data_IF_665958142058
#
_entry.id   IF_665958142058
#
_cell.length_a   1.000
_cell.length_b   1.000
_cell.length_c   1.000
_cell.angle_alpha   90.00
_cell.angle_beta   90.00
_cell.angle_gamma   90.00
#
_symmetry.space_group_name_H-M   'P 1'
#
loop_
_entity.id
_entity.type
_entity.pdbx_description
1 polymer ?
#
# COMPACT_ATOMS: atom_id res chain seq x y z
N UNK A 1 -32.52 -1.84 -6.28
CA UNK A 1 -32.69 -2.54 -7.60
C UNK A 1 -32.16 -1.43 -8.16
N UNK A 2 -32.19 -0.17 -8.48
CA UNK A 2 -31.73 0.99 -9.34
C UNK A 2 -30.18 1.33 -8.81
N UNK A 3 -29.86 0.93 -8.28
CA UNK A 3 -28.03 1.30 -8.03
C UNK A 3 -27.63 0.22 -8.55
N UNK A 4 -27.66 -1.00 -8.41
CA UNK A 4 -27.31 -2.43 -9.01
C UNK A 4 -27.23 -2.06 -10.88
N UNK A 5 -28.10 -1.84 -11.49
CA UNK A 5 -28.48 -0.91 -12.33
C UNK A 5 -27.17 -0.08 -13.32
N UNK A 6 -27.39 0.78 -12.28
CA UNK A 6 -26.10 2.00 -12.90
C UNK A 6 -25.06 1.41 -12.57
N UNK A 7 -24.35 0.57 -11.98
CA UNK A 7 -23.21 -0.20 -11.86
C UNK A 7 -22.28 -0.73 -13.00
N UNK A 8 -23.73 -1.50 -13.22
CA UNK A 8 -23.02 -2.19 -14.91
C UNK A 8 -22.95 -1.56 -15.66
N UNK A 9 -23.29 0.11 -15.67
CA UNK A 9 -23.40 1.05 -17.38
C UNK A 9 -21.80 1.67 -17.26
N UNK A 10 -21.29 1.93 -15.94
CA UNK A 10 -19.75 2.75 -15.79
C UNK A 10 -18.53 1.91 -16.06
N UNK A 11 -18.93 0.40 -15.90
CA UNK A 11 -17.62 -0.53 -16.25
C UNK A 11 -17.38 -1.15 -17.60
N UNK A 12 -18.52 0.06 -18.91
CA UNK A 12 -18.21 -0.54 -20.03
C UNK A 12 -17.90 0.48 -20.79
N UNK A 13 -16.68 1.39 -20.06
CA UNK A 13 -16.39 2.94 -20.99
C UNK A 13 -15.03 3.10 -21.03
N UNK A 14 -14.06 2.09 -20.57
CA UNK A 14 -12.68 2.48 -21.43
C UNK A 14 -12.26 1.23 -21.65
N UNK A 15 -11.91 1.10 -22.69
CA UNK A 15 -11.29 0.84 -24.00
C UNK A 15 -9.98 1.60 -24.43
N UNK A 16 -9.02 1.68 -23.72
CA UNK A 16 -7.93 2.22 -24.45
C UNK A 16 -6.87 1.34 -25.14
N UNK A 17 -6.25 1.37 -26.24
CA UNK A 17 -5.55 0.67 -26.98
C UNK A 17 -4.11 0.47 -26.24
N UNK A 18 -3.57 -0.59 -26.51
CA UNK A 18 -2.16 -0.52 -25.35
C UNK A 18 -1.43 -1.10 -26.94
N UNK A 19 -0.78 0.15 -27.14
CA UNK A 19 0.48 0.35 -28.12
C UNK A 19 1.57 -0.30 -27.82
N UNK A 20 1.88 -2.22 -28.50
CA UNK A 20 2.87 -2.81 -28.25
C UNK A 20 4.26 -2.87 -28.32
N UNK A 21 5.21 -2.02 -27.94
CA UNK A 21 6.94 -1.14 -27.89
C UNK A 21 7.96 -2.80 -28.02
N UNK A 22 7.63 -3.00 -28.98
CA UNK A 22 8.82 -4.06 -29.34
C UNK A 22 10.29 -3.69 -29.13
N UNK A 23 11.09 -5.03 -28.16
CA UNK A 23 11.86 -4.34 -27.49
C UNK A 23 13.04 -5.31 -28.35
N UNK A 24 13.83 -5.02 -29.10
CA UNK A 24 14.98 -5.62 -29.62
C UNK A 24 16.24 -5.68 -28.47
N UNK A 25 16.60 -6.66 -28.59
CA UNK A 25 17.69 -7.42 -27.93
C UNK A 25 19.29 -6.44 -28.17
N UNK A 26 19.74 -5.66 -27.42
CA UNK A 26 21.01 -5.22 -27.87
C UNK A 26 22.30 -6.53 -27.80
N UNK A 27 22.86 -6.22 -28.84
CA UNK A 27 24.30 -7.31 -28.66
C UNK A 27 25.46 -7.30 -27.54
N UNK A 28 25.60 -8.31 -27.65
CA UNK A 28 26.53 -8.19 -26.05
C UNK A 28 27.92 -7.75 -26.74
N UNK A 29 28.31 -6.47 -26.11
CA UNK A 29 29.58 -5.52 -26.37
C UNK A 29 30.46 -6.07 -25.14
N UNK A 30 31.25 -6.53 -25.82
CA UNK A 30 32.12 -6.68 -24.46
C UNK A 30 32.58 -6.10 -23.49
N UNK A 31 32.41 -6.45 -22.48
CA UNK A 31 32.43 -5.38 -20.94
C UNK A 31 34.42 -4.76 -21.19
N UNK A 32 33.97 -3.55 -21.05
CA UNK A 32 35.44 -2.93 -21.08
C UNK A 32 35.64 -3.16 -19.52
N UNK A 33 37.10 -3.40 -19.15
CA UNK A 33 37.57 -3.62 -17.44
C UNK A 33 38.64 -2.60 -17.24
N UNK A 34 38.12 -1.72 -16.79
CA UNK A 34 39.08 -0.49 -16.09
C UNK A 34 39.66 -1.19 -14.48
N UNK A 35 41.27 -0.85 -14.99
CA UNK A 35 42.06 -1.26 -13.53
C UNK A 35 43.01 -0.02 -13.01
N UNK A 36 42.95 -0.04 -11.54
CA UNK A 36 43.69 1.03 -10.74
C UNK A 36 44.56 0.01 -9.54
N UNK A 37 45.46 0.39 -9.28
CA UNK A 37 46.42 0.08 -8.62
C UNK A 37 47.30 0.91 -8.01
N UNK A 38 48.09 0.67 -6.42
CA UNK A 38 49.18 2.14 -5.93
C UNK A 38 50.10 1.51 -7.12
N UNK A 39 50.48 0.05 -6.86
CA UNK A 39 51.75 -0.69 -7.86
C UNK A 39 51.18 -2.04 -9.09
N UNK A 40 51.77 -1.95 -9.56
CA UNK A 40 51.39 -3.02 -10.78
C UNK A 40 52.93 -3.67 -10.71
N UNK A 41 53.13 -4.99 -10.83
CA UNK A 41 54.12 -5.89 -10.70
C UNK A 41 53.81 -7.44 -12.14
N UNK A 42 54.59 -6.98 -13.38
CA UNK A 42 54.43 -8.31 -14.07
C UNK A 42 55.39 -9.22 -13.89
N UNK A 43 55.07 -10.43 -14.45
CA UNK A 43 56.34 -11.44 -14.12
C UNK A 43 55.83 -12.29 -15.24
N UNK A 44 56.87 -12.11 -16.82
CA UNK A 44 56.59 -12.05 -17.88
C UNK A 44 57.00 -14.21 -18.04
N UNK A 45 57.52 -14.40 -16.72
CA UNK A 45 58.00 -15.84 -17.28
C UNK A 45 56.72 -16.83 -16.53
N UNK A 46 56.03 -16.04 -15.66
CA UNK A 46 54.95 -17.38 -15.32
C UNK A 46 53.51 -16.68 -15.35
N UNK A 47 53.53 -15.28 -16.49
CA UNK A 47 52.49 -14.52 -17.02
C UNK A 47 51.14 -14.20 -15.89
N UNK A 48 52.10 -13.73 -15.02
CA UNK A 48 51.17 -13.41 -13.36
C UNK A 48 51.02 -11.73 -13.32
N UNK A 49 50.00 -11.17 -13.22
CA UNK A 49 50.08 -9.84 -12.79
C UNK A 49 49.66 -9.83 -11.22
N UNK A 50 50.40 -8.62 -10.64
CA UNK A 50 50.13 -8.53 -9.65
C UNK A 50 50.21 -7.10 -8.89
N UNK A 51 48.93 -6.60 -8.78
CA UNK A 51 48.92 -5.57 -8.41
C UNK A 51 48.29 -5.56 -6.47
N UNK A 52 49.28 -4.05 -5.67
CA UNK A 52 49.07 -4.03 -4.41
C UNK A 52 48.77 -2.68 -4.22
N UNK A 53 47.89 -1.99 -3.40
CA UNK A 53 47.40 -1.56 -2.90
C UNK A 53 46.32 -0.73 -3.48
N UNK A 54 45.31 -0.40 -2.67
CA UNK A 54 44.04 0.46 -3.33
C UNK A 54 43.23 -0.26 -4.27
N UNK A 55 43.79 -1.34 -4.89
CA UNK A 55 43.33 -2.10 -6.68
C UNK A 55 41.69 -1.98 -6.51
N UNK A 56 41.37 -1.18 -7.70
CA UNK A 56 39.99 -1.26 -8.04
C UNK A 56 40.05 -2.19 -9.53
N UNK A 57 38.89 -2.57 -9.27
CA UNK A 57 38.35 -2.91 -11.08
C UNK A 57 36.98 -2.91 -11.09
N UNK A 58 37.08 -2.12 -12.35
CA UNK A 58 35.69 -1.53 -12.41
C UNK A 58 35.15 -1.65 -13.72
N UNK A 59 34.11 -3.20 -14.06
CA UNK A 59 33.27 -3.37 -15.25
C UNK A 59 31.83 -2.42 -15.27
N UNK A 60 31.22 -2.62 -16.52
CA UNK A 60 29.51 -1.75 -16.61
C UNK A 60 28.69 -2.70 -15.96
N UNK A 61 29.02 -3.57 -15.19
CA UNK A 61 28.34 -4.29 -14.30
C UNK A 61 28.68 -4.56 -12.45
N UNK A 62 30.05 -4.36 -12.22
CA UNK A 62 30.19 -3.99 -11.18
C UNK A 62 31.55 -3.73 -10.92
N UNK A 63 31.99 -3.11 -9.39
CA UNK A 63 33.00 -2.68 -8.95
C UNK A 63 33.70 -3.87 -7.86
N UNK A 64 34.85 -3.83 -8.04
CA UNK A 64 35.57 -4.65 -7.00
C UNK A 64 36.80 -3.90 -6.66
N UNK A 65 36.76 -4.28 -4.87
CA UNK A 65 37.89 -3.38 -4.59
C UNK A 65 38.89 -4.29 -3.93
N UNK A 66 40.14 -3.93 -3.49
CA UNK A 66 41.01 -4.75 -2.71
C UNK A 66 42.37 -5.02 -2.15
N UNK A 67 43.24 -4.99 -1.26
CA UNK A 67 44.35 -4.62 -0.89
C UNK A 67 45.54 -4.84 -2.06
N UNK A 68 44.84 -6.30 -2.62
CA UNK A 68 45.91 -7.15 -3.42
C UNK A 68 44.98 -7.93 -4.47
N UNK A 69 45.60 -7.95 -6.01
CA UNK A 69 45.07 -8.57 -6.68
C UNK A 69 46.09 -9.48 -7.57
N UNK A 70 46.25 -10.69 -7.24
CA UNK A 70 46.78 -11.68 -8.63
C UNK A 70 46.15 -12.06 -10.02
N UNK A 71 46.46 -11.77 -10.86
CA UNK A 71 45.42 -12.56 -12.10
C UNK A 71 46.69 -13.00 -13.29
N UNK A 72 46.34 -14.55 -13.47
CA UNK A 72 47.40 -15.41 -14.09
C UNK A 72 46.27 -15.25 -15.57
N UNK A 73 47.43 -14.85 -16.73
CA UNK A 73 46.83 -14.64 -18.09
C UNK A 73 46.97 -15.73 -18.71
N UNK A 74 47.36 -16.89 -18.18
CA UNK A 74 47.57 -18.32 -18.95
C UNK A 74 46.03 -19.30 -18.17
N UNK A 75 45.60 -19.19 -17.11
CA UNK A 75 44.64 -19.73 -16.80
C UNK A 75 43.26 -18.46 -16.34
N UNK A 76 43.57 -17.71 -16.87
CA UNK A 76 42.38 -16.81 -16.79
C UNK A 76 41.63 -16.49 -15.10
N UNK A 77 42.70 -16.43 -14.33
CA UNK A 77 42.35 -16.45 -12.86
C UNK A 77 42.73 -15.63 -12.37
N UNK A 78 41.79 -14.27 -11.78
CA UNK A 78 41.76 -13.42 -10.47
C UNK A 78 42.05 -13.80 -9.43
N UNK A 79 42.50 -13.55 -8.41
CA UNK A 79 42.64 -13.73 -6.70
C UNK A 79 42.50 -12.58 -6.40
N UNK A 80 41.90 -11.97 -5.59
CA UNK A 80 41.29 -10.98 -4.77
C UNK A 80 41.84 -10.99 -3.30
N UNK A 81 42.92 -10.30 -2.48
CA UNK A 81 42.61 -10.92 -1.24
C UNK A 81 43.15 -9.37 -0.21
N UNK A 82 42.16 -9.56 0.92
CA UNK A 82 42.25 -8.51 1.97
C UNK A 82 41.43 -7.87 1.58
N UNK A 83 40.32 -7.24 2.50
CA UNK A 83 39.64 -6.16 2.06
C UNK A 83 38.26 -6.18 1.17
N UNK A 84 38.18 -7.37 0.70
CA UNK A 84 37.69 -7.36 -1.18
C UNK A 84 36.35 -6.76 -0.67
N UNK A 85 36.04 -6.17 -1.33
CA UNK A 85 34.82 -5.02 -1.66
C UNK A 85 34.04 -5.41 -2.80
N UNK A 86 32.72 -5.98 -3.24
CA UNK A 86 32.41 -6.10 -4.39
C UNK A 86 30.94 -5.57 -4.71
N UNK A 87 30.50 -4.49 -5.34
CA UNK A 87 29.79 -3.73 -5.32
C UNK A 87 28.87 -3.82 -7.02
N UNK A 88 27.79 -4.39 -6.45
CA UNK A 88 26.72 -4.96 -7.92
C UNK A 88 26.27 -3.46 -8.83
N UNK A 89 25.77 -3.88 -9.75
CA UNK A 89 24.82 -2.65 -9.84
C UNK A 89 23.44 -1.70 -9.59
N UNK A 90 22.80 -3.34 -8.81
CA UNK A 90 21.67 -3.29 -7.95
C UNK A 90 22.06 -2.83 -6.51
N UNK A 91 23.12 -2.14 -6.43
CA UNK A 91 23.52 -1.57 -5.43
C UNK A 91 23.83 -2.74 -4.08
N UNK A 92 23.77 -3.76 -4.29
CA UNK A 92 23.89 -4.99 -3.21
C UNK A 92 25.51 -5.19 -3.00
N UNK A 93 25.97 -5.39 -1.87
CA UNK A 93 27.56 -5.00 -1.40
C UNK A 93 27.78 -6.83 -0.94
N UNK A 94 29.05 -7.01 -1.61
CA UNK A 94 29.26 -8.48 -1.18
C UNK A 94 31.40 -8.21 -0.43
N UNK A 95 31.06 -8.54 0.82
CA UNK A 95 32.09 -8.34 1.81
C UNK A 95 33.14 -9.58 1.96
N UNK A 96 34.58 -9.92 1.70
CA UNK A 96 34.98 -11.27 2.21
C UNK A 96 36.36 -10.85 1.90
N UNK A 97 37.15 -11.97 2.51
CA UNK A 97 38.65 -11.68 2.41
C UNK A 97 39.35 -12.46 1.50
N UNK A 98 38.54 -13.00 0.88
CA UNK A 98 39.20 -13.22 -0.56
C UNK A 98 38.70 -13.74 -1.71
N UNK A 99 38.08 -13.24 -2.77
CA UNK A 99 37.55 -13.80 -3.93
C UNK A 99 38.26 -14.48 -5.37
N UNK A 100 37.82 -15.28 -5.66
CA UNK A 100 38.60 -16.13 -6.69
C UNK A 100 37.68 -15.66 -7.87
N UNK A 101 38.20 -14.96 -8.80
CA UNK A 101 37.28 -14.59 -10.02
C UNK A 101 38.05 -15.58 -11.42
N UNK A 102 37.14 -16.00 -12.36
CA UNK A 102 38.00 -17.06 -13.17
C UNK A 102 36.60 -16.66 -14.26
N UNK A 103 37.02 -17.05 -15.66
CA UNK A 103 35.98 -17.07 -17.08
C UNK A 103 35.60 -15.82 -17.38
N UNK A 104 36.57 -14.74 -17.31
CA UNK A 104 36.40 -13.20 -17.52
C UNK A 104 35.32 -12.61 -16.55
N UNK A 105 36.10 -12.74 -15.07
CA UNK A 105 35.61 -12.44 -14.38
C UNK A 105 33.83 -12.29 -14.08
N UNK A 106 33.23 -13.69 -14.71
CA UNK A 106 31.94 -14.36 -14.75
C UNK A 106 31.60 -15.15 -13.80
N UNK A 107 32.89 -16.39 -13.30
CA UNK A 107 32.15 -16.77 -12.34
C UNK A 107 33.47 -16.34 -11.27
N UNK A 108 32.92 -16.43 -9.63
CA UNK A 108 33.38 -16.00 -8.30
C UNK A 108 33.05 -16.91 -7.39
N UNK A 109 34.11 -17.22 -6.54
CA UNK A 109 33.74 -17.64 -5.44
C UNK A 109 34.44 -16.92 -4.13
N UNK A 110 33.63 -16.75 -3.30
CA UNK A 110 34.71 -15.55 -1.73
C UNK A 110 33.94 -16.88 -1.15
N UNK A 111 35.25 -16.54 0.45
CA UNK A 111 35.12 -16.99 1.40
C UNK A 111 35.70 -16.28 2.23
N UNK A 112 35.39 -16.10 3.63
CA UNK A 112 33.90 -15.90 4.19
C UNK A 112 33.32 -14.88 3.32
N UNK A 113 32.20 -15.21 3.57
CA UNK A 113 31.30 -13.67 2.68
C UNK A 113 30.11 -12.96 3.54
N UNK A 114 30.50 -12.11 3.51
CA UNK A 114 29.26 -11.12 4.29
C UNK A 114 28.35 -10.28 3.03
N UNK A 115 26.89 -10.44 2.93
CA UNK A 115 26.30 -9.72 1.64
C UNK A 115 25.27 -8.41 2.19
N UNK A 116 25.14 -7.68 1.52
CA UNK A 116 24.35 -6.96 2.46
C UNK A 116 23.53 -6.47 0.91
N UNK A 117 22.32 -6.62 1.04
CA UNK A 117 21.49 -6.74 -0.41
C UNK A 117 20.88 -5.30 -0.59
N UNK A 118 20.29 -5.19 -1.69
CA UNK A 118 19.96 -3.71 -2.13
C UNK A 118 18.37 -3.56 -1.33
N UNK A 119 18.14 -4.52 -0.91
CA UNK A 119 16.89 -4.02 0.19
C UNK A 119 16.88 -3.96 1.25
N UNK A 120 18.58 -3.83 1.94
CA UNK A 120 18.87 -3.65 2.88
C UNK A 120 18.92 -5.04 4.03
N UNK A 121 18.62 -6.01 3.12
CA UNK A 121 18.74 -7.66 3.75
C UNK A 121 20.14 -8.01 3.85
N UNK A 122 20.45 -9.02 4.61
CA UNK A 122 21.64 -9.35 4.48
C UNK A 122 21.67 -11.39 4.55
N UNK A 123 22.81 -11.44 3.70
CA UNK A 123 22.95 -13.49 3.62
C UNK A 123 24.68 -13.17 3.78
N UNK A 124 24.79 -14.14 5.22
CA UNK A 124 26.26 -14.74 5.48
C UNK A 124 26.38 -15.78 4.92
N UNK A 125 27.66 -16.78 4.57
CA UNK A 125 28.20 -17.87 4.41
C UNK A 125 29.31 -17.81 4.43
N UNK A 126 30.09 -18.97 4.98
CA UNK A 126 31.38 -19.56 4.49
C UNK A 126 32.12 -19.69 3.38
N UNK A 127 30.94 -19.49 2.24
CA UNK A 127 31.39 -19.83 1.08
C UNK A 127 30.02 -19.29 -0.10
N UNK A 128 30.27 -18.53 -1.12
CA UNK A 128 29.73 -17.97 -2.36
C UNK A 128 29.89 -18.80 -3.05
N UNK A 129 29.65 -19.48 -4.05
CA UNK A 129 29.77 -20.12 -5.48
C UNK A 129 29.13 -19.47 -6.20
N UNK A 130 29.50 -18.52 -7.35
CA UNK A 130 28.23 -17.97 -8.73
C UNK A 130 29.25 -18.57 -9.57
N UNK A 131 28.21 -19.25 -10.54
CA UNK A 131 28.63 -19.36 -11.65
C UNK A 131 28.62 -18.74 -13.15
N UNK A 132 29.25 -19.04 -14.46
CA UNK A 132 29.04 -17.99 -15.55
C UNK A 132 27.75 -17.63 -16.30
N UNK A 133 26.49 -18.55 -15.74
CA UNK A 133 24.77 -17.84 -16.02
C UNK A 133 24.50 -17.05 -14.63
N UNK A 134 25.39 -16.49 -13.65
CA UNK A 134 25.11 -15.38 -12.37
C UNK A 134 24.09 -16.53 -11.76
N UNK A 135 24.10 -17.57 -11.44
CA UNK A 135 23.36 -18.56 -10.18
C UNK A 135 24.76 -18.02 -9.21
N UNK A 136 24.36 -18.04 -7.92
CA UNK A 136 24.82 -17.95 -6.81
C UNK A 136 24.70 -18.38 -5.82
N UNK A 137 25.21 -19.45 -5.27
CA UNK A 137 24.92 -20.63 -4.03
C UNK A 137 25.83 -20.11 -3.07
N UNK A 138 24.93 -20.22 -2.08
CA UNK A 138 25.90 -20.12 -0.40
C UNK A 138 25.23 -20.90 0.03
N UNK A 139 26.64 -21.33 0.61
CA UNK A 139 26.53 -22.81 1.51
C UNK A 139 26.36 -22.17 2.71
N UNK A 140 25.70 -23.26 3.42
CA UNK A 140 25.34 -22.73 4.80
C UNK A 140 24.60 -21.04 4.95
N UNK A 141 24.05 -21.01 4.33
CA UNK A 141 23.39 -19.64 4.32
C UNK A 141 22.24 -19.21 5.59
N UNK A 142 23.17 -18.11 6.07
CA UNK A 142 22.09 -17.21 7.15
C UNK A 142 21.66 -16.11 6.20
N UNK A 143 20.77 -16.27 5.99
CA UNK A 143 19.61 -14.87 5.43
C UNK A 143 18.50 -14.10 6.32
N UNK A 144 18.97 -12.80 6.64
CA UNK A 144 17.72 -12.26 7.71
C UNK A 144 17.42 -10.43 6.79
N UNK A 145 16.55 -9.86 7.49
CA UNK A 145 16.10 -8.43 6.68
C UNK A 145 15.93 -7.56 7.98
N UNK A 146 16.89 -8.18 8.65
CA UNK A 146 17.15 -7.26 10.64
C UNK A 146 18.41 -6.13 9.73
N UNK A 147 17.93 -4.98 10.21
CA UNK A 147 18.88 -3.72 10.36
C UNK A 147 19.83 -4.11 11.47
N UNK A 148 20.55 -5.20 11.73
CA UNK A 148 21.44 -5.34 12.70
C UNK A 148 22.67 -5.12 12.24
N UNK A 149 23.80 -4.84 13.18
CA UNK A 149 25.38 -4.75 12.10
C UNK A 149 25.75 -6.63 12.82
N UNK A 150 25.30 -7.06 11.61
CA UNK A 150 25.78 -8.76 11.68
C UNK A 150 27.40 -8.93 12.09
N UNK A 151 28.11 -7.91 11.50
CA UNK A 151 29.62 -7.92 11.11
C UNK A 151 29.76 -7.76 12.71
N UNK A 152 29.94 -6.84 13.67
CA UNK A 152 29.94 -6.34 14.92
C UNK A 152 29.47 -7.65 16.29
N UNK A 153 28.72 -8.67 15.26
CA UNK A 153 28.58 -10.02 16.59
C UNK A 153 26.70 -9.28 16.80
N UNK A 154 26.24 -8.54 15.93
CA UNK A 154 24.92 -8.68 16.59
C UNK A 154 24.05 -9.51 15.93
N UNK A 155 23.43 -10.50 16.69
CA UNK A 155 22.58 -11.76 16.79
C UNK A 155 21.03 -10.64 16.07
N UNK A 156 20.30 -10.96 14.90
CA UNK A 156 19.18 -10.67 14.50
C UNK A 156 18.44 -11.57 15.47
N UNK A 157 17.24 -10.60 15.40
CA UNK A 157 16.36 -10.99 16.36
C UNK A 157 15.34 -11.98 15.54
N UNK A 158 15.55 -12.37 14.21
CA UNK A 158 14.85 -13.86 13.13
C UNK A 158 15.69 -13.91 12.20
N UNK A 159 16.09 -14.62 11.82
CA UNK A 159 16.95 -15.62 10.55
C UNK A 159 16.38 -16.60 9.76
N UNK A 160 17.14 -16.79 8.64
CA UNK A 160 16.47 -18.02 8.18
C UNK A 160 18.18 -18.85 7.83
N UNK A 161 18.32 -19.86 8.96
CA UNK A 161 19.35 -20.63 8.02
C UNK A 161 18.98 -21.54 7.34
N UNK A 162 19.98 -21.89 6.68
CA UNK A 162 19.64 -23.08 5.34
C UNK A 162 21.04 -23.80 5.35
N UNK A 163 20.83 -25.14 4.49
CA UNK A 163 21.87 -25.79 4.05
C UNK A 163 22.20 -24.96 2.57
N UNK A 164 21.33 -24.90 1.88
CA UNK A 164 21.86 -23.93 0.94
C UNK A 164 20.82 -22.51 0.86
N UNK A 165 21.74 -21.73 0.16
CA UNK A 165 20.50 -20.86 -0.37
C UNK A 165 21.42 -20.07 -1.73
N UNK A 166 20.35 -20.44 -2.85
CA UNK A 166 20.34 -20.50 -4.56
C UNK A 166 19.55 -19.07 -4.73
N UNK A 167 20.48 -17.93 -5.59
CA UNK A 167 19.95 -17.52 -5.82
C UNK A 167 20.03 -16.84 -7.60
N UNK A 168 18.97 -17.14 -8.05
CA UNK A 168 19.29 -17.22 -9.77
C UNK A 168 18.28 -16.15 -10.74
N UNK A 169 19.24 -15.05 -10.93
CA UNK A 169 18.87 -13.84 -11.64
C UNK A 169 17.61 -13.75 -12.54
N UNK A 170 18.05 -14.99 -13.69
CA UNK A 170 17.48 -15.01 -14.68
C UNK A 170 15.95 -15.11 -14.41
N UNK A 171 15.36 -16.08 -13.27
CA UNK A 171 14.05 -16.26 -12.39
C UNK A 171 13.70 -15.49 -11.67
N UNK A 172 14.62 -14.69 -11.17
CA UNK A 172 14.56 -13.40 -10.09
C UNK A 172 13.87 -14.10 -8.88
N UNK A 173 14.91 -15.33 -8.52
CA UNK A 173 13.66 -16.01 -7.37
C UNK A 173 15.34 -16.98 -6.49
N UNK A 174 14.77 -16.95 -5.48
CA UNK A 174 15.80 -17.04 -4.46
C UNK A 174 15.15 -19.04 -3.83
N UNK A 175 16.19 -19.66 -3.50
CA UNK A 175 15.89 -21.11 -3.45
C UNK A 175 16.43 -21.24 -1.98
N UNK A 176 15.63 -22.03 -1.28
CA UNK A 176 16.31 -22.41 0.25
C UNK A 176 16.31 -24.03 0.40
N UNK A 177 17.25 -24.73 0.65
CA UNK A 177 17.35 -26.03 0.90
C UNK A 177 17.25 -26.29 2.12
N UNK A 178 16.40 -26.98 2.88
CA UNK A 178 16.13 -26.98 4.36
C UNK A 178 16.12 -25.97 5.11
N UNK A 179 15.71 -24.56 4.73
CA UNK A 179 15.10 -23.24 5.97
C UNK A 179 14.71 -23.71 7.45
N UNK A 180 15.59 -23.39 7.94
CA UNK A 180 14.75 -22.99 9.33
C UNK A 180 15.03 -21.53 10.22
N UNK A 181 13.72 -21.28 10.25
CA UNK A 181 13.72 -20.15 10.84
C UNK A 181 13.73 -19.87 12.46
N UNK A 182 14.34 -18.90 12.88
CA UNK A 182 15.09 -19.02 13.91
C UNK A 182 14.38 -17.63 14.56
N UNK A 183 13.82 -17.40 15.60
CA UNK A 183 13.66 -15.85 16.52
C UNK A 183 13.97 -16.50 17.74
N UNK A 184 15.14 -14.98 18.56
CA UNK A 184 15.72 -14.80 19.52
C UNK A 184 16.55 -16.49 19.03
N UNK A 185 17.26 -16.88 18.10
CA UNK A 185 17.99 -18.21 18.13
C UNK A 185 17.28 -19.79 18.39
N UNK A 186 15.81 -19.68 18.64
CA UNK A 186 15.01 -21.11 19.21
C UNK A 186 14.11 -20.75 17.10
N UNK A 187 14.45 -22.42 17.15
CA UNK A 187 13.97 -22.81 15.84
C UNK A 187 12.31 -22.69 16.32
N UNK A 188 11.90 -22.25 15.42
CA UNK A 188 10.34 -21.63 14.80
C UNK A 188 9.62 -22.37 14.37
N UNK A 189 10.03 -22.39 12.65
CA UNK A 189 9.85 -23.27 11.63
C UNK A 189 10.67 -23.91 10.65
N UNK A 190 10.42 -25.26 10.22
CA UNK A 190 11.28 -25.95 9.13
C UNK A 190 10.86 -26.04 8.37
N UNK A 191 11.21 -25.93 6.84
CA UNK A 191 10.38 -26.55 5.42
C UNK A 191 11.75 -27.06 5.17
N UNK A 192 11.57 -28.65 3.60
CA UNK A 192 12.02 -29.12 3.29
C UNK A 192 12.94 -28.39 1.78
N UNK A 193 12.18 -27.32 1.80
CA UNK A 193 12.32 -26.60 0.79
C UNK A 193 11.45 -25.10 1.01
N UNK A 194 11.83 -23.88 0.30
CA UNK A 194 11.05 -22.65 0.49
C UNK A 194 11.47 -21.70 -1.17
N UNK A 195 10.91 -20.72 -1.86
CA UNK A 195 11.29 -20.08 -2.88
C UNK A 195 10.43 -19.08 -2.44
N UNK A 196 11.34 -17.71 -2.85
CA UNK A 196 10.47 -16.17 -2.84
C UNK A 196 11.19 -15.14 -3.83
N UNK A 197 10.34 -14.39 -4.59
CA UNK A 197 10.54 -13.65 -5.25
C UNK A 197 12.16 -12.97 -4.74
N UNK A 198 13.49 -12.57 -5.70
CA UNK A 198 14.33 -11.92 -5.44
C UNK A 198 13.80 -10.50 -4.82
N UNK A 199 15.05 -9.35 -4.46
CA UNK A 199 14.60 -8.04 -3.75
C UNK A 199 14.48 -7.43 -4.85
N UNK A 200 14.78 -7.48 -6.19
CA UNK A 200 14.74 -6.69 -7.33
C UNK A 200 13.30 -7.08 -7.71
N UNK A 201 12.48 -7.91 -7.18
CA UNK A 201 10.59 -8.22 -7.45
C UNK A 201 9.85 -7.56 -6.90
N UNK A 202 8.97 -6.16 -7.29
CA UNK A 202 8.05 -5.77 -6.41
C UNK A 202 7.23 -6.24 -6.17
N UNK A 203 6.53 -7.36 -6.85
CA UNK A 203 5.12 -7.93 -7.12
C UNK A 203 5.27 -9.06 -7.46
N UNK A 204 4.88 -10.32 -7.67
CA UNK A 204 4.97 -11.58 -8.03
C UNK A 204 4.09 -12.42 -7.53
N UNK A 205 3.21 -12.55 -8.66
CA UNK A 205 2.08 -14.28 -8.16
C UNK A 205 2.81 -14.90 -7.20
N UNK A 206 1.85 -15.63 -6.42
CA UNK A 206 2.11 -16.70 -5.62
C UNK A 206 1.01 -16.94 -4.06
N UNK A 207 1.55 -17.80 -3.33
CA UNK A 207 0.63 -17.83 -1.91
C UNK A 207 1.65 -16.92 -1.05
N UNK A 208 0.52 -16.30 -0.54
CA UNK A 208 1.39 -15.19 0.92
C UNK A 208 1.30 -16.22 2.08
N UNK A 209 1.76 -15.72 3.07
CA UNK A 209 2.23 -15.74 4.47
C UNK A 209 0.22 -16.73 4.93
N UNK A 210 0.43 -17.71 5.20
CA UNK A 210 -0.97 -18.32 5.85
C UNK A 210 -1.03 -17.34 6.83
N UNK A 211 -2.44 -17.48 7.64
CA UNK A 211 -2.59 -16.76 8.87
C UNK A 211 -3.44 -17.87 9.51
N UNK A 212 -3.30 -18.30 10.99
CA UNK A 212 -3.76 -19.43 11.46
C UNK A 212 -4.37 -18.44 12.68
N UNK A 213 -5.50 -19.10 13.68
CA UNK A 213 -5.70 -18.82 14.91
C UNK A 213 -6.77 -19.42 15.85
N UNK A 214 -7.08 -19.09 16.87
CA UNK A 214 -7.86 -20.06 17.72
C UNK A 214 -9.15 -18.72 18.46
N UNK A 215 -10.41 -18.75 18.37
CA UNK A 215 -11.00 -18.51 19.03
C UNK A 215 -12.16 -19.13 19.93
N UNK A 216 -13.03 -18.28 20.70
CA UNK A 216 -13.96 -19.35 21.43
C UNK A 216 -15.26 -19.41 20.25
N UNK A 217 -15.79 -18.22 19.33
CA UNK A 217 -16.46 -18.10 17.94
C UNK A 217 -16.09 -19.35 16.97
N UNK A 218 -15.17 -19.17 16.55
CA UNK A 218 -14.31 -19.56 15.36
C UNK A 218 -13.47 -20.85 15.63
N UNK A 219 -13.43 -21.49 16.49
CA UNK A 219 -12.15 -22.15 17.01
C UNK A 219 -10.95 -22.56 16.34
N UNK A 220 -10.32 -23.29 16.00
CA UNK A 220 -9.09 -22.88 14.62
C UNK A 220 -9.77 -22.81 13.97
N UNK A 221 -9.01 -21.85 13.22
CA UNK A 221 -9.01 -21.21 11.65
C UNK A 221 -8.13 -20.84 11.07
N UNK A 222 -8.21 -20.87 9.74
CA UNK A 222 -7.10 -20.57 8.94
C UNK A 222 -7.45 -19.69 7.50
N UNK A 223 -6.29 -18.35 7.30
CA UNK A 223 -6.33 -18.19 6.28
C UNK A 223 -5.53 -18.24 5.19
N UNK A 224 -5.79 -18.66 3.88
CA UNK A 224 -4.39 -19.24 3.28
C UNK A 224 -4.88 -17.89 1.63
N UNK A 225 -3.91 -17.31 1.81
CA UNK A 225 -3.92 -16.00 0.46
C UNK A 225 -3.49 -16.65 -0.47
N UNK A 226 -4.02 -16.31 -1.75
CA UNK A 226 -3.14 -16.36 -2.86
C UNK A 226 -2.98 -15.03 -3.74
N UNK A 227 -1.52 -14.31 -4.09
CA UNK A 227 -1.61 -13.26 -4.50
C UNK A 227 -1.95 -13.65 -6.19
N UNK A 228 -2.29 -13.08 -6.98
CA UNK A 228 -2.21 -12.95 -8.67
C UNK A 228 -1.76 -11.38 -9.08
N UNK A 229 -0.35 -10.78 -9.76
CA UNK A 229 0.11 -10.19 -10.66
C UNK A 229 0.49 -10.49 -11.80
N UNK A 230 -0.56 -10.16 -12.65
CA UNK A 230 0.19 -10.17 -14.22
C UNK A 230 1.23 -9.64 -14.42
N UNK A 231 2.07 -10.16 -14.90
CA UNK A 231 3.27 -10.05 -15.46
C UNK A 231 3.39 -9.04 -16.64
N UNK A 232 1.99 -8.80 -17.33
CA UNK A 232 1.82 -7.95 -18.58
C UNK A 232 1.49 -6.56 -18.66
N UNK A 233 0.82 -6.63 -17.27
CA UNK A 233 0.17 -5.16 -16.94
C UNK A 233 0.06 -5.22 -15.17
N UNK A 234 1.11 -4.23 -14.83
CA UNK A 234 1.39 -3.80 -13.51
C UNK A 234 0.24 -2.98 -12.84
N UNK A 235 -0.66 -2.51 -13.87
CA UNK A 235 -2.13 -1.43 -12.79
C UNK A 235 -2.60 -2.21 -12.18
N UNK A 236 -2.94 -3.64 -12.53
CA UNK A 236 -3.69 -4.58 -11.12
C UNK A 236 -3.35 -5.65 -10.95
N UNK A 237 -3.80 -6.12 -9.71
CA UNK A 237 -3.72 -6.93 -9.46
C UNK A 237 -4.88 -7.62 -8.61
N UNK A 238 -4.50 -8.75 -8.07
CA UNK A 238 -5.67 -9.77 -7.22
C UNK A 238 -5.36 -10.23 -6.11
N UNK A 239 -5.74 -10.37 -5.18
CA UNK A 239 -5.77 -11.21 -4.10
C UNK A 239 -6.90 -12.44 -3.87
N UNK A 240 -7.02 -13.55 -3.96
CA UNK A 240 -7.62 -14.81 -3.48
C UNK A 240 -7.40 -15.14 -1.61
N UNK A 241 -7.97 -15.04 -1.18
CA UNK A 241 -8.37 -16.15 0.30
C UNK A 241 -9.23 -16.59 0.78
N UNK A 242 -8.78 -18.26 1.02
CA UNK A 242 -9.77 -19.36 1.35
C UNK A 242 -9.92 -18.85 3.04
N UNK A 243 -11.23 -18.97 3.88
CA UNK A 243 -11.05 -18.53 4.99
C UNK A 243 -11.71 -20.37 5.46
N UNK A 244 -11.13 -20.76 6.31
CA UNK A 244 -11.49 -21.91 7.08
C UNK A 244 -11.56 -22.22 8.53
N UNK A 245 -12.74 -22.86 9.02
CA UNK A 245 -12.97 -22.40 10.46
C UNK A 245 -13.54 -23.53 10.83
N UNK A 246 -13.34 -23.98 12.27
CA UNK A 246 -13.88 -25.38 12.61
C UNK A 246 -15.18 -25.56 13.24
N UNK A 247 -16.30 -24.16 13.24
CA UNK A 247 -17.34 -24.08 14.11
C UNK A 247 -18.45 -23.12 12.57
N UNK A 248 -17.71 -23.10 12.00
CA UNK A 248 -19.27 -22.17 10.94
C UNK A 248 -18.82 -22.70 9.87
N UNK A 249 -17.84 -23.20 9.12
CA UNK A 249 -17.40 -23.64 7.37
C UNK A 249 -16.94 -22.66 6.68
N UNK A 250 -16.69 -22.65 5.45
CA UNK A 250 -15.95 -22.04 4.69
C UNK A 250 -16.32 -20.69 4.21
N UNK A 251 -15.47 -19.67 4.02
CA UNK A 251 -15.54 -18.54 3.26
C UNK A 251 -14.54 -18.29 2.35
N UNK A 252 -15.08 -17.33 1.21
CA UNK A 252 -14.13 -17.05 0.40
C UNK A 252 -13.71 -15.56 0.04
N UNK A 253 -12.54 -14.77 0.26
CA UNK A 253 -12.60 -13.64 -0.34
C UNK A 253 -12.10 -13.05 -1.40
N UNK A 254 -12.21 -12.10 -2.50
CA UNK A 254 -11.93 -11.81 -3.48
C UNK A 254 -11.44 -10.47 -3.56
N UNK A 255 -10.13 -10.07 -3.57
CA UNK A 255 -10.08 -8.79 -3.56
C UNK A 255 -8.92 -8.28 -5.03
N UNK A 256 -9.52 -7.53 -4.88
CA UNK A 256 -9.18 -6.84 -6.88
C UNK A 256 -8.97 -5.54 -6.64
N UNK A 257 -7.55 -5.14 -7.00
CA UNK A 257 -7.03 -3.72 -7.18
C UNK A 257 -6.79 -3.17 -8.62
N UNK A 258 -7.34 -2.27 -9.01
CA UNK A 258 -7.04 -1.22 -10.59
C UNK A 258 -6.37 -0.23 -10.29
N UNK A 259 -5.13 -0.05 -10.70
CA UNK A 259 -4.84 1.78 -10.95
C UNK A 259 -5.02 2.01 -11.85
N UNK A 260 -5.56 3.08 -12.59
CA UNK A 260 -5.59 3.93 -13.39
C UNK A 260 -4.13 5.12 -13.12
N UNK A 261 -4.26 5.86 -14.36
CA UNK A 261 -3.40 7.10 -13.94
C UNK A 261 -3.74 8.39 -12.85
N UNK A 262 -5.28 8.37 -13.18
CA UNK A 262 -5.99 9.36 -11.70
C UNK A 262 -6.95 8.69 -10.97
N UNK A 263 -7.17 7.49 -11.17
CA UNK A 263 -8.13 6.44 -10.67
C UNK A 263 -7.72 5.70 -10.12
N UNK A 264 -8.07 4.86 -8.28
CA UNK A 264 -7.39 3.98 -8.16
C UNK A 264 -9.05 3.51 -7.67
N UNK A 265 -9.18 2.27 -7.65
CA UNK A 265 -10.10 0.89 -7.58
C UNK A 265 -10.24 -0.59 -6.73
N UNK A 266 -10.47 -0.06 -5.67
CA UNK A 266 -10.66 -1.66 -4.83
C UNK A 266 -12.05 -2.53 -5.03
N UNK A 267 -11.93 -3.54 -4.82
CA UNK A 267 -13.16 -4.12 -4.84
C UNK A 267 -12.98 -5.49 -4.00
N UNK A 268 -13.34 -5.64 -2.75
CA UNK A 268 -13.36 -6.67 -2.12
C UNK A 268 -15.12 -7.35 -2.08
N UNK A 269 -14.47 -9.02 -2.78
CA UNK A 269 -16.06 -9.77 -3.06
C UNK A 269 -16.09 -10.93 -1.83
N UNK A 270 -16.60 -11.49 -0.87
CA UNK A 270 -16.98 -12.28 0.18
C UNK A 270 -18.43 -13.43 -0.28
N UNK A 271 -18.00 -14.48 -0.14
CA UNK A 271 -18.84 -15.70 -0.24
C UNK A 271 -18.78 -16.63 1.18
N UNK A 272 -19.99 -16.82 1.47
CA UNK A 272 -19.69 -18.05 2.86
C UNK A 272 -20.64 -19.03 2.31
N UNK A 273 -20.44 -19.93 2.38
CA UNK A 273 -21.37 -21.12 2.37
C UNK A 273 -21.43 -21.89 3.45
N UNK A 274 -22.99 -21.66 4.18
CA UNK A 274 -22.93 -22.42 5.51
C UNK A 274 -23.24 -23.85 5.46
N UNK A 275 -22.47 -24.40 6.02
CA UNK A 275 -22.46 -25.85 6.07
C UNK A 275 -23.15 -25.97 7.43
N UNK A 276 -24.75 -26.07 7.41
CA UNK A 276 -25.26 -26.23 8.55
C UNK A 276 -26.17 -27.59 7.90
N UNK A 277 -26.57 -28.63 8.60
CA UNK A 277 -27.21 -29.84 8.92
C UNK A 277 -28.86 -29.84 8.79
N UNK A 278 -29.23 -28.18 8.63
CA UNK A 278 -30.78 -27.86 8.74
C UNK A 278 -31.15 -26.91 8.65
N UNK A 279 -30.40 -26.21 7.11
CA UNK A 279 -31.39 -25.24 6.38
C UNK A 279 -30.83 -25.11 5.13
N UNK A 280 -31.70 -25.58 3.90
CA UNK A 280 -30.98 -25.23 2.70
C UNK A 280 -29.65 -24.24 2.91
N UNK A 281 -28.39 -24.62 2.27
CA UNK A 281 -27.41 -23.96 2.39
C UNK A 281 -27.10 -22.38 1.26
N UNK A 282 -27.86 -21.46 2.67
CA UNK A 282 -28.06 -19.83 2.13
C UNK A 282 -26.38 -19.16 1.61
N UNK A 283 -26.13 -19.48 0.46
CA UNK A 283 -24.94 -18.61 -0.11
C UNK A 283 -25.28 -16.69 0.07
N UNK A 284 -24.02 -17.08 1.68
CA UNK A 284 -24.55 -15.50 1.72
C UNK A 284 -23.04 -14.68 0.94
N UNK A 285 -23.42 -13.16 0.65
CA UNK A 285 -22.58 -12.56 -0.19
C UNK A 285 -22.53 -11.55 0.35
N UNK A 286 -21.89 -10.69 0.65
CA UNK A 286 -20.85 -9.62 0.87
C UNK A 286 -20.04 -8.92 -0.58
N UNK A 287 -20.18 -7.38 -0.64
CA UNK A 287 -19.35 -6.67 -1.40
C UNK A 287 -18.68 -5.68 -0.52
N UNK A 288 -17.48 -4.93 -0.75
CA UNK A 288 -16.74 -3.70 -0.42
C UNK A 288 -16.37 -3.15 -2.04
N UNK A 289 -16.37 -2.22 -1.98
CA UNK A 289 -15.88 -1.18 -2.96
C UNK A 289 -15.46 -0.29 -2.65
N UNK A 290 -14.38 0.50 -3.12
CA UNK A 290 -13.70 1.67 -3.26
C UNK A 290 -12.97 2.16 -4.19
N UNK A 291 -13.59 3.67 -4.80
CA UNK A 291 -12.47 4.08 -5.60
C UNK A 291 -12.35 5.92 -5.14
N UNK A 292 -11.19 6.35 -5.53
CA UNK A 292 -10.72 6.92 -5.90
C UNK A 292 -10.28 7.84 -6.93
N UNK A 293 -10.81 9.23 -7.70
CA UNK A 293 -10.51 9.79 -9.10
C UNK A 293 -9.76 11.17 -8.65
N UNK A 294 -9.01 11.23 -9.26
CA UNK A 294 -8.57 12.94 -9.91
C UNK A 294 -9.26 13.31 -10.97
N UNK A 295 -10.60 14.08 -11.12
CA UNK A 295 -11.23 14.66 -12.10
C UNK A 295 -10.64 15.55 -12.56
N UNK A 296 -10.63 15.91 -13.99
CA UNK A 296 -10.52 16.93 -14.74
C UNK A 296 -11.62 18.25 -13.92
N UNK A 297 -10.62 19.55 -13.98
CA UNK A 297 -11.26 20.54 -13.35
C UNK A 297 -11.35 20.94 -12.13
N UNK A 298 -10.13 19.33 -11.47
CA UNK A 298 -9.80 20.10 -9.88
C UNK A 298 -10.88 19.33 -9.08
N UNK A 299 -11.58 18.87 -9.54
CA UNK A 299 -12.54 18.07 -8.88
C UNK A 299 -11.94 16.43 -8.66
N UNK A 300 -12.22 16.10 -7.66
CA UNK A 300 -11.81 14.82 -6.32
C UNK A 300 -13.34 13.49 -6.10
N UNK A 301 -12.84 12.25 -7.06
CA UNK A 301 -13.98 11.71 -6.44
C UNK A 301 -13.44 10.63 -5.58
N UNK A 302 -14.23 10.55 -4.67
CA UNK A 302 -14.34 9.24 -4.00
C UNK A 302 -15.96 8.44 -4.18
N UNK A 303 -15.63 7.14 -3.78
CA UNK A 303 -17.01 6.62 -4.03
C UNK A 303 -16.70 5.33 -2.92
N UNK A 304 -17.57 4.75 -2.74
CA UNK A 304 -17.42 3.77 -1.37
C UNK A 304 -18.88 3.14 -1.46
N UNK A 305 -18.66 1.72 -1.62
CA UNK A 305 -19.53 1.01 -1.90
C UNK A 305 -19.91 -0.01 -0.79
N UNK A 306 -20.40 -0.23 -0.05
CA UNK A 306 -20.93 -1.64 1.02
C UNK A 306 -21.88 -2.28 1.07
N UNK A 307 -21.99 -3.63 0.97
CA UNK A 307 -23.01 -4.31 1.23
C UNK A 307 -22.95 -5.57 1.59
N UNK A 308 -24.09 -6.32 2.36
CA UNK A 308 -23.97 -7.55 2.78
C UNK A 308 -25.11 -8.39 3.01
N UNK A 309 -25.11 -9.42 2.86
CA UNK A 309 -26.62 -9.97 2.67
C UNK A 309 -27.06 -10.22 4.44
N UNK A 310 -26.54 -10.64 5.09
CA UNK A 310 -26.91 -10.87 6.71
C UNK A 310 -25.54 -10.06 7.35
N UNK A 311 -25.95 -9.85 8.59
CA UNK A 311 -24.99 -8.85 9.32
C UNK A 311 -24.09 -9.73 10.58
N UNK A 312 -24.06 -10.93 10.65
CA UNK A 312 -23.15 -11.67 11.32
C UNK A 312 -22.15 -11.94 10.60
N UNK A 313 -22.39 -12.24 9.12
CA UNK A 313 -21.51 -12.74 8.60
C UNK A 313 -19.96 -12.24 8.45
N UNK A 314 -19.68 -10.50 8.15
CA UNK A 314 -18.89 -9.95 8.07
C UNK A 314 -17.85 -9.73 9.24
N UNK A 315 -18.93 -9.52 10.36
CA UNK A 315 -18.28 -9.67 11.18
C UNK A 315 -17.85 -10.75 12.03
N UNK A 316 -18.20 -11.91 11.97
CA UNK A 316 -17.62 -13.55 12.11
C UNK A 316 -16.56 -13.55 11.58
N UNK A 317 -16.23 -13.60 10.26
CA UNK A 317 -14.99 -13.67 9.24
C UNK A 317 -13.79 -12.79 9.77
N UNK A 318 -14.49 -11.41 10.21
CA UNK A 318 -13.16 -10.17 10.41
C UNK A 318 -13.05 -9.63 8.78
N UNK A 319 -14.08 -9.44 8.43
CA UNK A 319 -14.04 -9.06 7.33
C UNK A 319 -14.72 -7.23 7.43
N UNK A 320 -15.59 -7.22 7.80
CA UNK A 320 -15.85 -5.76 8.61
C UNK A 320 -16.53 -5.85 10.08
N UNK A 321 -16.11 -4.78 11.29
CA UNK A 321 -16.87 -4.71 12.47
C UNK A 321 -18.12 -4.08 12.26
N UNK A 322 -18.46 -3.09 11.13
CA UNK A 322 -19.29 -2.33 11.26
C UNK A 322 -21.43 -2.84 11.63
N UNK A 323 -22.19 -1.85 12.13
CA UNK A 323 -22.96 -2.65 12.13
C UNK A 323 -24.33 -1.71 11.09
N UNK A 324 -23.23 -0.80 10.25
CA UNK A 324 -24.03 -0.12 9.56
C UNK A 324 -23.06 0.01 8.63
N UNK A 325 -23.56 0.21 7.18
CA UNK A 325 -22.85 0.35 5.50
C UNK A 325 -23.14 1.77 5.45
N UNK A 326 -22.31 2.56 5.17
CA UNK A 326 -22.53 3.91 4.32
C UNK A 326 -21.84 3.57 3.15
N UNK A 327 -22.83 3.47 2.13
CA UNK A 327 -22.41 3.59 0.61
C UNK A 327 -22.98 5.00 0.11
N UNK A 328 -21.76 5.41 -0.32
CA UNK A 328 -21.52 7.09 -0.79
C UNK A 328 -21.08 7.16 -2.40
N UNK A 329 -21.13 8.11 -2.85
CA UNK A 329 -20.61 9.09 -3.76
C UNK A 329 -20.22 10.30 -3.22
N UNK A 330 -18.90 11.04 -2.89
CA UNK A 330 -18.77 12.31 -2.81
C UNK A 330 -17.74 12.89 -4.20
N UNK A 331 -18.12 14.19 -4.27
CA UNK A 331 -17.46 14.78 -5.36
C UNK A 331 -16.82 16.05 -5.10
N UNK A 332 -15.62 16.67 -4.55
CA UNK A 332 -15.09 17.58 -4.03
C UNK A 332 -14.49 17.94 -4.41
N UNK A 333 -14.27 19.62 -5.11
CA UNK A 333 -13.50 20.77 -5.19
C UNK A 333 -12.54 21.79 -3.87
N UNK A 334 -11.65 21.80 -4.01
CA UNK A 334 -11.04 22.65 -3.21
C UNK A 334 -10.15 23.72 -3.67
N UNK A 335 -10.28 25.06 -3.87
CA UNK A 335 -9.74 26.41 -4.48
C UNK A 335 -9.41 27.03 -3.60
N UNK A 336 -8.45 28.05 -3.84
CA UNK A 336 -7.86 28.75 -2.77
C UNK A 336 -8.84 29.30 -1.31
N UNK A 337 -10.29 29.87 -2.19
CA UNK A 337 -11.13 30.63 -0.98
C UNK A 337 -12.35 30.14 -1.62
N UNK A 338 -12.48 28.86 -1.99
CA UNK A 338 -14.01 27.84 -1.39
C UNK A 338 -13.58 26.63 -1.65
N UNK A 339 -14.36 25.62 -1.16
CA UNK A 339 -15.29 24.26 -1.19
C UNK A 339 -16.37 24.07 -1.76
N UNK A 340 -16.51 22.81 -2.86
CA UNK A 340 -17.53 22.83 -3.22
C UNK A 340 -17.82 21.45 -2.82
N UNK A 341 -18.67 20.66 -2.48
CA UNK A 341 -19.08 19.00 -2.44
C UNK A 341 -20.30 18.94 -3.28
N UNK A 342 -20.27 17.55 -3.39
CA UNK A 342 -21.75 17.06 -3.79
C UNK A 342 -21.70 15.62 -3.48
N UNK A 343 -22.52 15.35 -2.52
CA UNK A 343 -22.64 13.88 -2.18
C UNK A 343 -23.95 13.28 -1.97
N UNK A 344 -24.25 12.08 -2.45
CA UNK A 344 -25.17 10.94 -2.49
C UNK A 344 -24.83 9.60 -1.34
N UNK A 345 -25.38 9.05 -0.53
CA UNK A 345 -25.38 8.28 0.13
C UNK A 345 -26.26 7.17 0.73
N UNK A 346 -26.52 6.44 0.65
CA UNK A 346 -27.56 5.20 1.16
C UNK A 346 -26.81 4.49 2.70
N UNK A 347 -27.69 4.33 3.59
CA UNK A 347 -26.92 3.37 4.85
C UNK A 347 -28.29 2.23 4.44
N UNK A 348 -27.30 0.99 5.04
CA UNK A 348 -27.90 -0.31 4.94
C UNK A 348 -27.26 -0.85 6.42
N UNK A 349 -28.47 -1.11 7.78
CA UNK A 349 -28.24 -1.25 8.68
C UNK A 349 -28.39 -2.79 8.40
N UNK A 350 -27.50 -3.67 9.64
CA UNK A 350 -26.79 -4.97 9.85
C UNK A 350 -27.24 -5.21 11.04
N UNK A 351 -27.78 -4.67 12.02
CA UNK A 351 -28.38 -5.10 13.19
C UNK A 351 -29.57 -5.87 13.02
N UNK A 352 -30.22 -6.37 12.24
CA UNK A 352 -31.15 -7.75 12.20
C UNK A 352 -32.42 -7.23 12.60
N UNK A 353 -32.97 -5.85 13.11
CA UNK A 353 -33.82 -5.29 13.23
C UNK A 353 -34.17 -4.47 11.51
N UNK A 354 -35.32 -4.75 10.96
CA UNK A 354 -35.42 -4.13 9.50
C UNK A 354 -36.43 -3.04 10.23
N UNK A 355 -35.74 -2.12 10.06
CA UNK A 355 -35.65 -0.53 10.16
C UNK A 355 -35.74 0.11 8.81
N UNK A 356 -37.07 -0.02 7.84
CA UNK A 356 -37.06 0.34 6.84
C UNK A 356 -37.34 2.04 7.33
N UNK A 357 -36.46 2.60 8.08
CA UNK A 357 -36.58 3.95 8.17
C UNK A 357 -34.66 4.75 7.75
N UNK A 358 -34.24 3.19 7.43
CA UNK A 358 -33.01 4.19 6.84
C UNK A 358 -32.69 5.31 5.69
N UNK A 359 -32.07 6.42 6.20
CA UNK A 359 -32.47 7.48 5.17
C UNK A 359 -31.35 7.32 4.00
N UNK A 360 -32.08 7.89 2.94
CA UNK A 360 -31.25 7.58 1.36
C UNK A 360 -31.04 9.83 1.48
N UNK A 361 -29.57 9.97 1.28
CA UNK A 361 -29.26 11.39 1.50
C UNK A 361 -28.88 11.55 -0.24
N UNK A 362 -29.92 12.18 -0.94
CA UNK A 362 -29.78 12.54 -2.53
C UNK A 362 -30.50 13.53 -3.44
N UNK A 363 -29.17 14.57 -3.87
CA UNK A 363 -27.68 14.74 -3.28
C UNK A 363 -27.90 16.03 -2.12
N UNK A 364 -26.92 15.89 -1.58
CA UNK A 364 -26.61 16.71 -0.93
C UNK A 364 -25.42 17.80 -1.61
N UNK A 365 -25.39 19.15 -1.37
CA UNK A 365 -24.77 20.08 -2.73
C UNK A 365 -24.84 20.90 -1.22
N UNK A 366 -22.80 21.27 -1.13
CA UNK A 366 -22.85 22.30 -0.46
C UNK A 366 -21.50 22.80 -0.92
N UNK A 367 -21.74 24.52 -0.62
CA UNK A 367 -20.66 25.35 -1.27
C UNK A 367 -20.15 26.14 -0.04
N UNK A 368 -18.98 26.64 0.05
CA UNK A 368 -18.49 27.26 1.04
C UNK A 368 -17.33 28.06 0.60
N UNK A 369 -18.17 29.59 0.71
CA UNK A 369 -16.62 30.65 0.63
C UNK A 369 -16.45 31.29 1.62
N UNK A 370 -14.56 31.49 1.47
CA UNK A 370 -13.88 32.24 2.69
C UNK A 370 -12.83 32.87 2.53
N UNK A 371 -13.19 34.10 3.20
CA UNK A 371 -11.52 35.15 2.78
C UNK A 371 -11.13 35.23 4.34
N UNK A 372 -9.92 34.56 4.47
CA UNK A 372 -8.84 34.84 5.47
C UNK A 372 -8.26 36.15 5.39
N UNK A 373 -8.38 37.61 5.34
CA UNK A 373 -7.31 38.59 5.27
C UNK A 373 -7.73 39.20 6.56
N UNK A 374 -6.19 39.55 6.49
CA UNK A 374 -6.17 41.15 8.23
C UNK A 374 -7.02 41.98 8.23
N UNK A 375 -7.66 42.12 7.03
CA UNK A 375 -8.44 43.29 7.46
C UNK A 375 -10.37 42.99 7.37
N UNK A 376 -10.70 41.92 7.04
CA UNK A 376 -12.20 41.55 7.49
C UNK A 376 -11.90 39.74 6.43
N UNK A 377 -12.87 39.03 7.63
CA UNK A 377 -12.90 37.66 7.37
C UNK A 377 -14.26 37.21 6.92
N UNK A 378 -14.47 36.73 5.73
CA UNK A 378 -16.03 36.39 5.91
C UNK A 378 -15.99 34.64 5.17
N UNK A 379 -17.26 34.22 5.88
CA UNK A 379 -17.23 32.55 5.96
C UNK A 379 -18.76 32.68 5.70
N UNK A 380 -18.95 31.89 4.32
CA UNK A 380 -20.77 32.02 3.39
C UNK A 380 -20.68 30.44 2.95
N UNK A 381 -21.56 29.86 3.76
CA UNK A 381 -22.09 28.58 3.85
C UNK A 381 -23.56 28.41 3.41
N UNK A 382 -23.35 28.02 2.18
CA UNK A 382 -24.42 27.41 1.16
C UNK A 382 -24.73 25.62 1.37
N UNK A 383 -25.78 25.17 1.42
CA UNK A 383 -26.44 23.96 1.73
C UNK A 383 -27.57 23.77 1.23
N UNK A 384 -27.79 22.55 -0.02
CA UNK A 384 -29.30 22.09 -0.37
C UNK A 384 -29.21 20.82 0.09
N UNK A 385 -30.16 19.88 0.47
CA UNK A 385 -30.04 18.16 0.53
C UNK A 385 -30.97 18.25 0.41
N UNK A 386 -31.49 16.43 0.24
CA UNK A 386 -32.87 16.04 0.47
C UNK A 386 -32.43 14.91 0.79
N UNK A 387 -33.55 14.04 2.05
CA UNK A 387 -33.43 13.00 2.84
C UNK A 387 -34.57 12.43 2.07
N UNK A 388 -34.71 11.42 1.77
CA UNK A 388 -35.88 10.13 1.78
C UNK A 388 -35.64 9.11 2.64
N UNK A 389 -36.76 8.78 2.75
CA UNK A 389 -36.84 7.64 3.88
C UNK A 389 -38.02 6.44 3.67
N UNK A 390 -37.97 5.23 3.49
CA UNK A 390 -38.79 4.08 3.30
C UNK A 390 -40.08 4.22 3.36
N UNK A 391 -40.50 4.57 5.25
CA UNK A 391 -41.02 4.69 6.22
C UNK A 391 -41.18 5.69 7.13
N UNK A 392 -41.36 7.13 6.06
CA UNK A 392 -41.56 8.39 6.87
C UNK A 392 -41.40 9.51 6.39
N UNK A 393 -40.94 10.84 6.65
CA UNK A 393 -40.78 12.07 5.94
C UNK A 393 -39.70 12.27 5.36
N UNK A 394 -40.14 12.74 3.97
CA UNK A 394 -38.92 13.00 3.08
C UNK A 394 -39.29 14.52 3.26
N UNK A 395 -37.71 15.21 3.10
CA UNK A 395 -36.92 16.38 3.54
C UNK A 395 -35.86 17.03 2.77
N UNK A 396 -36.47 18.10 1.94
CA UNK A 396 -35.66 18.80 1.22
C UNK A 396 -35.16 20.37 2.37
N UNK A 397 -34.34 20.52 2.03
CA UNK A 397 -33.36 21.57 3.19
C UNK A 397 -32.42 22.64 2.29
N UNK A 398 -32.62 23.38 2.14
CA UNK A 398 -32.31 24.80 1.72
C UNK A 398 -31.23 25.56 2.56
N UNK A 399 -30.29 25.80 2.98
CA UNK A 399 -29.91 26.59 4.10
C UNK A 399 -28.45 27.72 3.61
N UNK A 400 -28.58 28.60 3.37
CA UNK A 400 -27.70 29.67 4.04
C UNK A 400 -27.23 30.17 5.12
N UNK A 401 -25.87 30.52 5.42
CA UNK A 401 -25.42 30.52 6.45
C UNK A 401 -24.37 31.77 5.92
N UNK A 402 -24.25 33.29 6.63
CA UNK A 402 -23.18 34.31 5.97
C UNK A 402 -22.65 34.86 7.65
N UNK A 403 -21.40 34.69 7.59
CA UNK A 403 -20.38 35.31 9.10
C UNK A 403 -19.38 35.95 7.99
N UNK A 404 -19.48 37.45 8.85
CA UNK A 404 -18.73 38.09 8.82
C UNK A 404 -17.84 38.70 9.83
N UNK A 405 -16.42 38.03 9.82
CA UNK A 405 -15.50 39.13 11.20
C UNK A 405 -14.56 40.28 10.54
N UNK A 406 -14.23 41.01 11.47
CA UNK A 406 -13.70 42.55 11.52
C UNK A 406 -13.07 42.84 12.52
N UNK A 407 -11.92 42.63 12.34
CA UNK A 407 -10.94 43.33 13.71
C UNK A 407 -9.97 44.20 13.36
N UNK A 408 -10.15 45.37 14.24
CA UNK A 408 -9.33 46.42 14.15
C UNK A 408 -8.83 46.56 15.36
N UNK A 409 -7.55 46.89 14.77
CA UNK A 409 -6.21 47.16 15.77
C UNK A 409 -5.79 48.82 16.15
N UNK A 410 -6.33 49.12 17.73
CA UNK A 410 -6.10 50.50 18.55
C UNK A 410 -4.75 50.19 19.18
N UNK A 411 -3.40 50.62 19.09
CA UNK A 411 -2.75 50.34 19.95
C UNK A 411 -2.72 48.66 20.54
N UNK A 412 -2.91 49.06 22.00
CA UNK A 412 -2.90 47.64 22.42
C UNK A 412 -3.88 47.02 22.47
N UNK A 413 -5.08 47.64 22.29
CA UNK A 413 -6.31 47.38 22.12
C UNK A 413 -7.16 46.84 20.58
N UNK A 414 -7.60 45.23 20.63
CA UNK A 414 -8.11 44.53 19.61
C UNK A 414 -9.68 45.11 19.50
N UNK A 415 -10.27 45.15 18.81
CA UNK A 415 -11.59 45.05 18.71
C UNK A 415 -12.01 44.71 17.74
N UNK A 416 -13.01 43.10 17.36
CA UNK A 416 -13.71 42.20 17.09
C UNK A 416 -15.24 42.45 16.85
N UNK A 417 -15.63 42.55 15.47
CA UNK A 417 -16.63 42.54 15.46
C UNK A 417 -17.40 41.54 14.54
N UNK A 418 -18.17 40.78 15.12
CA UNK A 418 -19.33 39.34 14.22
C UNK A 418 -20.25 39.60 13.98
N UNK A 419 -20.70 39.68 12.73
CA UNK A 419 -22.13 39.29 12.56
C UNK A 419 -22.26 38.10 11.08
N UNK A 420 -23.56 37.57 12.14
CA UNK A 420 -24.10 36.42 10.94
C UNK A 420 -25.23 36.79 10.39
N UNK A 421 -25.71 35.84 9.75
CA UNK A 421 -27.15 35.76 9.24
C UNK A 421 -27.63 34.44 8.59
N UNK A 422 -28.54 33.66 8.53
CA UNK A 422 -28.62 32.70 8.51
C UNK A 422 -30.35 32.34 8.07
N UNK A 423 -30.63 31.76 6.81
CA UNK A 423 -32.45 31.35 5.99
C UNK A 423 -32.02 29.53 6.07
N UNK A 424 -32.76 28.89 6.81
CA UNK A 424 -33.28 27.43 5.86
C UNK A 424 -34.53 27.41 5.90
N UNK A 425 -34.83 27.13 4.34
CA UNK A 425 -35.75 26.73 4.08
C UNK A 425 -36.45 24.98 3.65
N UNK A 426 -37.07 24.61 4.60
CA UNK A 426 -38.02 23.27 4.58
C UNK A 426 -38.84 22.97 3.90
N UNK A 427 -38.84 21.51 3.35
CA UNK A 427 -40.33 20.98 2.86
C UNK A 427 -40.46 19.60 2.85
N UNK A 428 -41.28 19.29 3.76
CA UNK A 428 -40.80 18.20 4.59
C UNK A 428 -42.27 17.39 3.89
N UNK A 429 -42.64 16.27 3.34
CA UNK A 429 -43.49 15.18 2.39
C UNK A 429 -43.94 13.95 3.38
N UNK A 430 -45.13 13.23 3.11
CA UNK A 430 -44.94 12.04 3.55
C UNK A 430 -45.33 11.70 4.76
N UNK A 431 -46.13 12.53 5.03
CA UNK A 431 -46.17 12.52 6.92
C UNK A 431 -47.21 11.84 7.09
N UNK A 432 -47.38 10.59 8.07
CA UNK A 432 -48.43 9.49 8.13
C UNK A 432 -49.31 10.04 9.51
N UNK A 433 -50.11 11.26 8.32
CA UNK A 433 -51.27 11.93 9.99
C UNK A 433 -52.79 11.57 9.53
N UNK A 434 -53.08 12.03 10.17
CA UNK A 434 -55.08 11.68 10.39
C UNK A 434 -55.45 13.17 9.72
N UNK A 435 -54.54 14.00 9.40
CA UNK A 435 -54.35 15.55 8.85
C UNK A 435 -54.62 15.39 7.61
N UNK A 436 -55.65 16.09 6.33
CA UNK A 436 -55.56 16.16 5.78
C UNK A 436 -54.17 16.96 4.30
N UNK A 437 -53.20 17.87 5.42
CA UNK A 437 -52.14 18.58 4.63
C UNK A 437 -50.95 17.70 4.45
N UNK A 438 -50.51 17.14 4.03
CA UNK A 438 -49.52 16.07 3.58
C UNK A 438 -48.11 16.66 3.66
N UNK A 439 -48.23 18.18 2.99
CA UNK A 439 -46.82 18.70 3.05
C UNK A 439 -47.22 20.16 3.82
N UNK A 440 -46.11 20.52 3.98
CA UNK A 440 -45.22 21.45 5.36
C UNK A 440 -44.20 22.28 4.59
N UNK A 441 -44.46 23.34 4.93
CA UNK A 441 -43.02 24.30 4.22
C UNK A 441 -42.89 24.97 5.87
N UNK A 442 -41.20 24.84 6.21
CA UNK A 442 -41.12 26.17 7.29
C UNK A 442 -39.88 26.67 6.61
N UNK A 443 -40.03 27.46 7.40
CA UNK A 443 -38.84 28.99 7.10
C UNK A 443 -38.57 28.99 8.02
N UNK A 444 -37.15 29.46 8.20
CA UNK A 444 -36.18 29.92 9.61
C UNK A 444 -35.08 31.38 9.32
N UNK A 445 -35.46 32.03 9.71
CA UNK A 445 -34.28 33.10 9.89
C UNK A 445 -33.61 33.23 11.11
N UNK A 446 -32.32 33.66 11.10
CA UNK A 446 -30.98 33.55 12.19
C UNK A 446 -29.94 35.19 11.90
N UNK A 447 -30.10 35.83 13.16
CA UNK A 447 -29.13 36.76 12.57
C UNK A 447 -28.70 37.23 14.13
N UNK A 448 -27.35 37.13 14.15
CA UNK A 448 -26.32 37.63 15.28
C UNK A 448 -25.82 38.54 15.16
N UNK A 449 -25.30 39.23 16.24
CA UNK A 449 -24.03 40.52 16.45
C UNK A 449 -23.11 40.36 17.30
N UNK A 450 -22.25 40.48 17.41
CA UNK A 450 -21.27 40.48 19.02
C UNK A 450 -20.04 41.71 18.54
N UNK A 451 -19.75 42.32 19.90
CA UNK A 451 -18.70 43.06 19.14
C UNK A 451 -17.65 42.74 20.79
N UNK A 452 -16.45 42.06 20.61
CA UNK A 452 -15.29 42.49 21.86
C UNK A 452 -14.39 42.91 21.73
N UNK A 453 -13.99 43.50 22.79
CA UNK A 453 -12.95 44.40 23.08
C UNK A 453 -11.54 43.39 23.84
N UNK A 454 -10.58 43.23 23.47
CA UNK A 454 -9.42 42.56 24.20
C UNK A 454 -8.10 43.57 24.03
N UNK A 455 -7.49 43.41 25.43
CA UNK A 455 -6.69 44.25 25.51
C UNK A 455 -5.34 42.90 26.16
N UNK A 456 -4.17 43.01 24.81
CA UNK A 456 -2.81 42.54 25.42
C UNK A 456 -2.44 43.04 26.45
N UNK A 457 -1.87 42.36 27.61
CA UNK A 457 -0.90 42.95 28.67
C UNK A 457 0.46 41.68 28.40
N UNK A 458 1.46 42.42 28.26
CA UNK A 458 2.45 41.47 28.62
C UNK A 458 3.13 41.75 29.83
N UNK A 459 3.09 40.85 30.27
CA UNK A 459 3.93 40.63 32.15
C UNK A 459 5.24 40.12 31.61
N UNK A 460 5.65 41.27 31.80
CA UNK A 460 7.27 41.54 31.87
C UNK A 460 7.69 40.54 33.30
N UNK A 461 8.42 39.17 32.95
CA UNK A 461 8.90 38.75 34.27
C UNK A 461 10.47 39.84 34.36
N UNK A 462 10.38 39.91 36.01
CA UNK A 462 11.32 40.47 36.46
C UNK A 462 11.94 39.56 37.45
#
# INVERSE_FOLDING_TARGET
>A
MFFLRLFCFLIFFISENAIAQNNKKPFSKSEDINFTSDKLQVNDSTNVMTATGNVVITSDARKITADKVEYNQTTDKAVAIGNVLLTEKDGSIYESDKVILTNEFKSIVASPLYAKLADKSYITSPELRRNDKGESFFNEGVYSACECNVKDGETPIWRIESKQIKHDPLTKTVYLTHPVMKIFSMPVYYLPYLSFPDWTIKRRSGFLTPKYGYSNQNRFHIKVPYYYAPENDPTWDMTFTTHQNGKTGHADQLNIRKKYETTSLETNIFKWNLDTDKSEGDNVFGVNLSATSNLRIGWNMTLEGKYADQETFMRRYGFDGDSTYKSFINLEKVNQKSISNIEIYNIQNLNGTKSNNEPTLAPSISHHIFNNNQKYNYDIKLKAHSIYNDEGYDIKRWSGLGEINKKVYLNDITIEGDFNVGLDLYSIQGRPSKDENKNRYIDRFSSGFSIAASKQYDFANE
#
